data_IF_429246242386
#
_entry.id   IF_429246242386
#
_cell.length_a   1.000
_cell.length_b   1.000
_cell.length_c   1.000
_cell.angle_alpha   90.00
_cell.angle_beta   90.00
_cell.angle_gamma   90.00
#
_symmetry.space_group_name_H-M   'P 1'
#
loop_
_entity.id
_entity.type
_entity.pdbx_description
1 polymer ?
#
# COMPACT_ATOMS: atom_id res chain seq x y z
N UNK A 1 -47.06 -37.17 21.23
CA UNK A 1 -45.84 -36.37 21.13
C UNK A 1 -45.46 -35.10 20.50
N UNK A 2 -45.82 -34.29 21.22
CA UNK A 2 -45.56 -32.62 20.82
C UNK A 2 -44.05 -32.47 20.47
N UNK A 3 -43.32 -32.10 19.99
CA UNK A 3 -42.12 -31.44 20.07
C UNK A 3 -42.43 -29.97 19.88
N UNK A 4 -41.89 -28.93 20.60
CA UNK A 4 -41.80 -27.91 20.29
C UNK A 4 -40.66 -27.65 20.05
N UNK A 5 -40.80 -27.27 18.85
CA UNK A 5 -39.81 -25.64 17.79
C UNK A 5 -39.51 -24.83 18.44
N UNK A 6 -38.31 -24.80 19.36
CA UNK A 6 -37.72 -24.13 20.10
C UNK A 6 -36.98 -22.98 18.97
N UNK A 7 -37.67 -21.93 18.08
CA UNK A 7 -37.50 -20.79 17.55
C UNK A 7 -36.53 -19.68 18.41
N UNK A 8 -35.03 -20.49 18.90
CA UNK A 8 -34.28 -19.28 19.30
C UNK A 8 -33.95 -17.91 19.03
N UNK A 9 -34.47 -17.19 18.99
CA UNK A 9 -34.42 -15.71 18.66
C UNK A 9 -33.19 -15.15 17.96
N UNK A 10 -33.04 -15.24 16.54
CA UNK A 10 -31.70 -14.75 15.67
C UNK A 10 -31.76 -13.46 16.39
N UNK A 11 -30.45 -13.47 17.41
CA UNK A 11 -30.34 -11.92 17.67
C UNK A 11 -29.03 -11.33 16.90
N UNK A 12 -29.78 -10.81 15.27
CA UNK A 12 -29.19 -10.03 14.50
C UNK A 12 -28.06 -8.84 15.13
N UNK A 13 -26.84 -9.11 15.26
CA UNK A 13 -25.93 -8.15 16.12
C UNK A 13 -25.44 -7.10 14.95
N UNK A 14 -26.13 -5.81 15.17
CA UNK A 14 -25.95 -4.79 14.40
C UNK A 14 -24.23 -4.73 14.02
N UNK A 15 -23.89 -4.64 12.63
CA UNK A 15 -22.34 -4.74 12.48
C UNK A 15 -21.48 -3.56 13.06
N UNK A 16 -20.98 -4.06 14.25
CA UNK A 16 -20.16 -2.96 14.45
C UNK A 16 -19.15 -2.60 13.99
N UNK A 17 -18.96 -0.77 13.56
CA UNK A 17 -17.98 -0.32 12.93
C UNK A 17 -16.69 -0.66 14.01
N UNK A 18 -15.65 -1.32 12.96
CA UNK A 18 -14.27 -1.76 13.29
C UNK A 18 -13.51 -0.74 13.44
N UNK A 19 -12.95 -0.30 14.82
CA UNK A 19 -11.68 0.97 14.91
C UNK A 19 -10.51 0.37 14.06
N UNK A 20 -10.24 -1.18 13.84
CA UNK A 20 -8.73 -1.70 12.72
C UNK A 20 -9.17 -1.55 11.90
N UNK A 21 -10.92 -1.65 10.92
CA UNK A 21 -11.05 -1.49 9.62
C UNK A 21 -10.93 -0.09 9.13
N UNK A 22 -11.01 0.94 10.19
CA UNK A 22 -11.10 2.48 10.32
C UNK A 22 -9.39 3.31 9.94
N UNK A 23 -8.83 2.39 11.02
CA UNK A 23 -7.67 2.23 10.86
C UNK A 23 -6.67 1.98 9.91
N UNK A 24 -7.07 0.69 9.00
CA UNK A 24 -6.35 0.46 7.93
C UNK A 24 -7.00 1.22 6.76
N UNK A 25 -7.89 2.25 6.53
CA UNK A 25 -8.67 2.69 5.49
C UNK A 25 -7.73 3.94 5.31
N UNK A 26 -7.51 4.78 6.61
CA UNK A 26 -6.35 5.97 7.09
C UNK A 26 -4.98 5.67 6.14
N UNK A 27 -4.32 4.52 6.63
CA UNK A 27 -3.08 3.90 6.75
C UNK A 27 -3.09 3.50 4.99
N UNK A 28 -4.15 3.13 4.24
CA UNK A 28 -3.88 3.11 3.00
C UNK A 28 -3.77 4.58 2.33
N UNK A 29 -4.61 5.22 2.69
CA UNK A 29 -4.93 6.79 2.23
C UNK A 29 -3.16 7.29 2.36
N UNK A 30 -2.88 7.08 3.40
CA UNK A 30 -1.40 7.90 3.60
C UNK A 30 -0.68 6.93 3.32
N UNK A 31 -0.58 6.00 2.78
CA UNK A 31 0.28 4.87 2.19
C UNK A 31 0.60 5.60 0.22
N UNK A 32 -0.74 5.88 0.22
CA UNK A 32 -1.03 6.18 -1.28
C UNK A 32 -0.75 7.36 -1.57
N UNK A 33 -0.87 8.48 -0.67
CA UNK A 33 -0.33 9.61 -1.16
C UNK A 33 1.17 10.09 -0.54
N UNK A 34 1.87 8.87 -0.10
CA UNK A 34 3.14 9.16 -0.06
C UNK A 34 3.82 8.58 -1.15
N UNK A 35 3.39 7.27 -2.03
CA UNK A 35 3.72 6.83 -2.80
C UNK A 35 3.79 7.79 -3.98
N UNK A 36 2.03 8.44 -3.85
CA UNK A 36 2.06 9.20 -5.37
C UNK A 36 2.77 10.59 -5.09
N UNK A 37 3.29 11.52 -3.89
CA UNK A 37 4.25 12.13 -3.46
C UNK A 37 5.80 11.72 -4.15
N UNK A 38 6.09 10.96 -3.78
CA UNK A 38 7.38 10.57 -4.01
C UNK A 38 7.78 9.76 -5.69
N UNK A 39 6.45 9.95 -6.49
CA UNK A 39 6.57 9.38 -8.20
C UNK A 39 6.61 10.79 -8.73
N UNK A 40 5.65 11.80 -8.04
CA UNK A 40 5.70 13.08 -8.36
C UNK A 40 7.21 13.84 -8.73
N UNK A 41 7.86 13.58 -7.51
CA UNK A 41 9.21 14.40 -7.00
C UNK A 41 9.97 13.77 -7.66
N UNK A 42 9.88 12.20 -8.58
CA UNK A 42 10.88 11.47 -9.38
C UNK A 42 10.55 12.24 -10.23
N UNK A 43 9.93 12.39 -11.00
CA UNK A 43 9.14 12.33 -12.30
C UNK A 43 9.32 14.01 -12.91
N UNK A 44 8.75 14.67 -11.74
CA UNK A 44 9.00 16.21 -12.28
C UNK A 44 9.90 16.80 -12.71
N UNK A 45 10.39 17.67 -13.71
CA UNK A 45 11.42 18.26 -14.67
C UNK A 45 12.28 18.64 -13.58
N UNK A 46 13.83 19.27 -13.89
CA UNK A 46 14.66 19.77 -13.14
C UNK A 46 13.85 21.54 -13.17
N UNK A 47 13.94 21.92 -12.19
CA UNK A 47 14.48 22.10 -10.97
C UNK A 47 13.68 21.32 -9.60
N UNK A 48 12.28 21.01 -10.15
CA UNK A 48 12.07 20.74 -9.20
C UNK A 48 11.46 19.17 -8.69
N UNK A 49 12.42 18.36 -9.70
CA UNK A 49 12.37 16.73 -9.61
C UNK A 49 13.34 16.33 -10.28
N UNK A 50 13.55 14.87 -10.50
CA UNK A 50 14.93 13.92 -11.26
C UNK A 50 14.55 13.97 -12.35
N UNK A 51 13.11 14.50 -13.25
CA UNK A 51 13.10 14.23 -14.41
C UNK A 51 13.39 12.69 -15.28
N UNK A 52 13.02 11.89 -13.90
CA UNK A 52 13.12 10.33 -14.52
C UNK A 52 11.72 9.82 -14.64
N UNK A 53 12.09 8.94 -15.90
CA UNK A 53 10.53 8.29 -16.56
C UNK A 53 10.51 6.94 -15.39
N UNK A 54 9.26 6.49 -15.68
CA UNK A 54 8.67 6.05 -14.86
C UNK A 54 9.31 4.32 -15.28
N UNK A 55 9.88 4.30 -16.26
CA UNK A 55 10.30 3.29 -16.82
C UNK A 55 12.09 2.68 -16.16
N UNK A 56 12.52 4.11 -15.96
CA UNK A 56 13.99 4.18 -15.44
C UNK A 56 14.11 3.59 -13.92
N UNK A 57 13.00 3.94 -13.00
CA UNK A 57 12.94 4.03 -11.76
C UNK A 57 13.04 2.41 -11.24
N UNK A 58 12.86 1.61 -11.71
CA UNK A 58 12.56 -0.06 -12.09
C UNK A 58 13.85 -0.56 -12.65
N UNK A 59 14.88 0.14 -13.41
CA UNK A 59 15.84 -0.33 -14.39
C UNK A 59 16.90 -1.37 -13.23
N UNK A 60 16.80 -1.98 -13.26
CA UNK A 60 18.16 -2.85 -12.79
C UNK A 60 19.33 -2.81 -13.27
N UNK A 61 19.66 -2.30 -14.51
CA UNK A 61 20.88 -2.27 -15.43
C UNK A 61 21.57 -1.09 -15.09
N UNK A 62 20.72 -0.03 -14.30
CA UNK A 62 21.38 1.09 -14.23
C UNK A 62 22.31 1.15 -12.97
N UNK A 63 22.37 -0.24 -12.43
CA UNK A 63 22.41 -0.56 -10.78
C UNK A 63 24.27 -0.64 -11.00
N UNK A 64 24.77 0.31 -10.29
CA UNK A 64 25.94 0.71 -10.00
C UNK A 64 26.45 -0.54 -9.85
N UNK A 65 27.68 -0.96 -10.77
CA UNK A 65 28.42 -2.40 -10.78
C UNK A 65 28.63 -2.56 -9.05
N UNK A 66 29.26 -3.45 -8.40
CA UNK A 66 29.93 -4.02 -7.58
C UNK A 66 30.89 -3.68 -7.78
N UNK A 67 31.78 -2.14 -6.79
CA UNK A 67 33.39 -2.26 -6.90
C UNK A 67 34.15 -3.44 -7.05
N UNK A 68 34.70 -4.21 -8.61
CA UNK A 68 35.49 -5.55 -8.10
C UNK A 68 37.04 -4.43 -7.58
N UNK A 69 37.34 -5.11 -6.39
CA UNK A 69 38.52 -4.55 -6.18
C UNK A 69 39.57 -5.05 -7.70
N UNK A 70 40.50 -4.46 -7.93
CA UNK A 70 41.65 -5.15 -9.07
C UNK A 70 42.72 -6.06 -8.35
N UNK A 71 42.32 -7.32 -8.91
CA UNK A 71 43.22 -7.86 -8.91
C UNK A 71 42.72 -9.35 -7.73
N UNK A 72 41.86 -10.36 -8.30
CA UNK A 72 42.56 -11.42 -8.00
C UNK A 72 42.09 -12.68 -9.54
#
# INVERSE_FOLDING_TARGET
MTQADTDAPVITVKPQPDVYTVLLIVAILALGVSIGLVLYNLMSAPPDGYGMSFGTLFDSSKWPEPIRPPGK
#
